data_IF_722930922779
#
_entry.id   IF_722930922779
#
_cell.length_a   1.000
_cell.length_b   1.000
_cell.length_c   1.000
_cell.angle_alpha   90.00
_cell.angle_beta   90.00
_cell.angle_gamma   90.00
#
_symmetry.space_group_name_H-M   'P 1'
#
loop_
_entity.id
_entity.type
_entity.pdbx_description
1 polymer ?
#
# COMPACT_ATOMS: atom_id res chain seq x y z
N UNK A 1 41.27 4.25 -22.09
CA UNK A 1 40.24 3.90 -23.12
C UNK A 1 38.81 3.67 -22.46
N UNK A 2 37.97 4.42 -22.78
CA UNK A 2 36.63 4.13 -21.71
C UNK A 2 35.68 4.38 -22.18
N UNK A 3 35.14 3.21 -22.96
CA UNK A 3 34.10 2.12 -23.22
C UNK A 3 32.11 2.83 -23.03
N UNK A 4 31.80 3.71 -23.28
CA UNK A 4 30.56 4.10 -22.89
C UNK A 4 29.56 2.84 -23.59
N UNK A 5 28.75 2.01 -22.72
CA UNK A 5 27.85 1.65 -23.16
C UNK A 5 26.64 2.44 -23.17
N UNK A 6 25.63 3.17 -24.06
CA UNK A 6 24.55 3.28 -24.34
C UNK A 6 23.58 2.47 -24.22
N UNK A 7 22.49 2.28 -22.99
CA UNK A 7 21.67 1.41 -23.26
C UNK A 7 20.58 2.11 -23.93
N UNK A 8 20.38 2.03 -25.23
CA UNK A 8 19.32 1.47 -26.38
C UNK A 8 18.23 0.62 -25.96
N UNK A 9 17.34 0.78 -25.46
CA UNK A 9 16.11 -0.57 -24.99
C UNK A 9 15.37 0.04 -26.43
N UNK A 10 15.74 -0.78 -27.05
CA UNK A 10 14.46 -1.05 -28.34
C UNK A 10 13.43 -1.59 -27.88
N UNK A 11 12.22 -0.96 -27.76
CA UNK A 11 10.79 -1.76 -28.06
C UNK A 11 10.32 -2.45 -29.17
N UNK A 12 10.80 -3.73 -29.03
CA UNK A 12 10.11 -4.56 -29.91
C UNK A 12 9.46 -5.66 -28.91
N UNK A 13 7.89 -5.32 -29.17
CA UNK A 13 7.25 -6.46 -28.76
C UNK A 13 7.36 -7.44 -29.46
N UNK A 14 8.44 -8.15 -29.61
CA UNK A 14 8.61 -9.58 -30.15
C UNK A 14 8.37 -10.88 -29.26
N UNK A 15 6.96 -10.82 -29.64
CA UNK A 15 6.45 -12.49 -29.01
C UNK A 15 7.70 -13.24 -28.78
N UNK A 16 8.43 -13.94 -27.87
CA UNK A 16 9.79 -14.67 -27.84
C UNK A 16 8.83 -15.83 -27.90
N UNK A 17 8.96 -16.37 -29.54
CA UNK A 17 8.64 -17.65 -30.45
C UNK A 17 9.63 -18.70 -29.75
N UNK A 18 9.67 -19.15 -28.60
CA UNK A 18 10.85 -20.85 -27.85
C UNK A 18 11.21 -21.44 -29.46
N UNK A 19 10.14 -21.82 -29.88
CA UNK A 19 10.38 -22.60 -30.72
C UNK A 19 10.09 -22.29 -32.33
N UNK A 20 10.93 -22.89 -33.34
CA UNK A 20 10.83 -22.71 -34.55
C UNK A 20 10.36 -24.09 -35.26
N UNK A 21 8.78 -24.23 -35.23
CA UNK A 21 8.17 -25.12 -36.21
C UNK A 21 7.81 -25.44 -37.95
N UNK A 22 8.68 -24.32 -38.50
CA UNK A 22 9.14 -23.86 -39.79
C UNK A 22 10.08 -25.38 -40.13
N UNK A 23 10.72 -26.09 -38.90
CA UNK A 23 11.27 -27.00 -39.31
C UNK A 23 10.60 -28.27 -39.83
N UNK A 24 9.44 -28.62 -39.03
CA UNK A 24 8.72 -29.95 -39.70
C UNK A 24 7.78 -29.99 -40.80
N UNK A 25 8.19 -30.42 -41.55
CA UNK A 25 8.49 -30.61 -43.40
C UNK A 25 6.68 -31.34 -43.28
N UNK A 26 6.36 -32.25 -42.05
CA UNK A 26 4.70 -32.41 -42.36
C UNK A 26 3.73 -31.59 -41.49
N UNK A 27 3.14 -31.49 -42.42
CA UNK A 27 1.41 -30.14 -41.76
C UNK A 27 1.12 -30.58 -41.08
N UNK A 28 0.40 -32.24 -41.08
CA UNK A 28 -0.14 -32.35 -40.33
C UNK A 28 0.34 -32.66 -38.37
N UNK A 29 1.37 -32.92 -38.74
CA UNK A 29 2.31 -33.23 -37.51
C UNK A 29 2.84 -32.09 -36.83
N UNK A 30 3.56 -31.14 -37.82
CA UNK A 30 3.08 -29.39 -37.22
C UNK A 30 2.41 -28.69 -36.55
N UNK A 31 0.81 -28.87 -37.51
CA UNK A 31 -0.14 -28.85 -36.94
C UNK A 31 -0.75 -28.94 -35.20
N UNK A 32 -0.50 -30.51 -35.03
CA UNK A 32 -0.78 -31.47 -34.15
C UNK A 32 0.42 -31.06 -33.06
N UNK A 33 1.83 -30.62 -33.25
CA UNK A 33 2.53 -29.97 -31.99
C UNK A 33 2.22 -28.87 -31.88
N UNK A 34 1.86 -27.74 -32.94
CA UNK A 34 2.21 -26.67 -32.49
C UNK A 34 0.64 -26.59 -31.38
N UNK A 35 -0.64 -27.26 -31.42
CA UNK A 35 -1.71 -27.31 -30.42
C UNK A 35 -1.25 -28.06 -29.14
N UNK A 36 -0.27 -28.66 -29.34
CA UNK A 36 0.36 -29.38 -28.12
C UNK A 36 1.22 -28.80 -27.35
N UNK A 37 1.91 -27.77 -28.16
CA UNK A 37 2.72 -26.59 -27.59
C UNK A 37 2.03 -25.54 -26.80
N UNK A 38 1.24 -25.07 -27.67
CA UNK A 38 -0.44 -23.93 -27.32
C UNK A 38 -0.61 -24.83 -26.10
N UNK A 39 -1.71 -26.14 -25.85
CA UNK A 39 -2.32 -26.23 -24.54
C UNK A 39 -1.49 -26.38 -23.38
N UNK A 40 -0.09 -26.78 -23.70
CA UNK A 40 1.50 -27.08 -22.80
C UNK A 40 1.43 -25.54 -22.14
N UNK A 41 1.76 -24.48 -22.51
CA UNK A 41 2.50 -23.45 -22.88
C UNK A 41 1.05 -22.38 -21.88
N UNK A 42 -0.19 -22.53 -22.19
CA UNK A 42 -1.32 -21.54 -21.81
C UNK A 42 -1.13 -21.37 -20.50
N UNK A 43 -1.31 -22.45 -19.90
CA UNK A 43 -0.90 -21.85 -18.31
C UNK A 43 0.21 -21.51 -17.54
N UNK A 44 1.03 -21.23 -18.37
CA UNK A 44 2.34 -20.44 -18.18
C UNK A 44 1.66 -19.03 -18.57
N UNK A 45 0.91 -18.64 -19.22
CA UNK A 45 0.27 -17.40 -20.11
C UNK A 45 -0.51 -16.91 -18.57
N UNK A 46 -1.03 -17.54 -18.39
CA UNK A 46 -2.36 -16.98 -17.14
C UNK A 46 -0.99 -16.70 -15.87
N UNK A 47 -0.77 -17.41 -16.00
CA UNK A 47 0.45 -17.36 -14.91
C UNK A 47 1.60 -16.18 -14.80
N UNK A 48 1.62 -15.49 -16.20
CA UNK A 48 2.52 -14.30 -15.75
C UNK A 48 1.64 -13.42 -16.36
N UNK A 49 0.58 -13.44 -16.37
CA UNK A 49 -0.67 -12.34 -16.37
C UNK A 49 -0.76 -12.22 -14.97
N UNK A 50 -0.95 -12.82 -14.01
CA UNK A 50 -0.97 -12.78 -12.46
C UNK A 50 0.30 -12.59 -11.67
N UNK A 51 1.22 -12.63 -12.37
CA UNK A 51 2.58 -12.00 -11.91
C UNK A 51 2.72 -10.49 -12.24
N UNK A 52 2.44 -10.28 -13.67
CA UNK A 52 2.89 -8.83 -14.43
C UNK A 52 1.46 -7.89 -13.47
N UNK A 53 0.45 -8.39 -13.37
CA UNK A 53 -0.13 -6.96 -12.62
C UNK A 53 -0.11 -7.24 -11.16
N UNK A 54 0.38 -8.14 -10.57
CA UNK A 54 1.41 -7.79 -9.13
C UNK A 54 2.13 -6.98 -8.98
N UNK A 55 3.29 -6.90 -9.84
CA UNK A 55 4.47 -6.84 -10.23
C UNK A 55 4.02 -5.05 -10.48
N UNK A 56 3.34 -4.68 -11.06
CA UNK A 56 2.94 -3.38 -11.43
C UNK A 56 2.48 -2.67 -10.10
N UNK A 57 1.57 -3.20 -9.26
CA UNK A 57 1.36 -2.53 -7.80
C UNK A 57 2.44 -2.47 -7.16
N UNK A 58 3.28 -3.49 -7.30
CA UNK A 58 4.59 -3.03 -5.94
C UNK A 58 5.64 -2.14 -7.20
N UNK A 59 5.60 -2.03 -8.26
CA UNK A 59 6.37 -0.62 -9.01
C UNK A 59 6.02 0.53 -8.38
N UNK A 60 4.29 0.94 -8.67
CA UNK A 60 4.11 2.09 -7.74
C UNK A 60 4.09 1.98 -6.34
N UNK A 61 4.33 0.87 -5.66
CA UNK A 61 4.55 1.06 -3.94
C UNK A 61 6.40 1.23 -4.04
N UNK A 62 7.01 1.25 -4.56
CA UNK A 62 8.43 1.81 -4.48
C UNK A 62 8.72 2.86 -4.95
N UNK A 63 8.06 3.33 -6.01
CA UNK A 63 8.27 4.96 -6.58
C UNK A 63 7.26 5.33 -5.36
N UNK A 64 6.17 5.31 -4.83
CA UNK A 64 5.34 6.20 -3.31
C UNK A 64 6.63 6.55 -2.53
N UNK A 65 7.66 5.38 -2.33
CA UNK A 65 8.23 5.21 -1.11
C UNK A 65 9.63 6.09 -1.69
N UNK A 66 10.09 6.45 -2.43
CA UNK A 66 11.23 7.06 -3.41
C UNK A 66 10.75 8.22 -3.04
N UNK A 67 9.21 8.74 -3.76
CA UNK A 67 8.59 10.00 -3.40
C UNK A 67 8.65 10.39 -1.93
N UNK A 68 8.42 9.90 -1.08
CA UNK A 68 8.34 10.16 0.00
C UNK A 68 9.79 10.22 0.95
N UNK A 69 10.94 10.01 0.23
CA UNK A 69 12.32 10.09 0.78
C UNK A 69 12.39 11.34 -0.37
N UNK A 70 12.12 11.80 -1.28
CA UNK A 70 12.23 12.74 -1.91
C UNK A 70 11.74 14.44 -0.87
N UNK A 71 10.21 14.12 -0.72
CA UNK A 71 9.67 15.10 0.39
C UNK A 71 10.01 15.40 1.22
N UNK A 72 10.92 14.33 2.11
CA UNK A 72 11.84 14.38 3.68
C UNK A 72 12.97 15.10 3.33
N UNK A 73 13.54 14.75 2.05
CA UNK A 73 14.86 15.51 1.63
C UNK A 73 14.80 17.04 1.61
N UNK A 74 13.89 17.42 0.65
CA UNK A 74 13.82 18.82 0.11
C UNK A 74 13.73 20.00 0.99
N UNK A 75 14.14 21.13 0.37
CA UNK A 75 13.77 22.68 1.21
C UNK A 75 12.42 22.84 1.73
N UNK A 76 12.00 24.14 2.24
CA UNK A 76 10.78 24.36 2.68
C UNK A 76 10.02 25.35 1.61
N UNK A 77 10.42 25.54 0.41
CA UNK A 77 10.17 26.21 -0.20
C UNK A 77 9.80 25.22 -1.58
N UNK A 78 10.24 23.68 -1.87
CA UNK A 78 10.00 23.15 -3.11
C UNK A 78 9.25 21.60 -2.16
N UNK A 79 8.95 21.59 -1.00
CA UNK A 79 8.39 20.47 0.06
C UNK A 79 7.06 20.52 -0.67
N UNK A 80 6.27 21.49 -0.76
CA UNK A 80 5.04 21.94 -1.62
C UNK A 80 4.75 21.25 -2.81
N UNK A 81 5.96 21.15 -4.06
CA UNK A 81 5.68 20.70 -4.87
C UNK A 81 5.94 19.17 -4.90
N UNK A 82 6.62 18.79 -4.41
CA UNK A 82 7.22 17.47 -3.84
C UNK A 82 5.89 16.57 -3.37
N UNK A 83 5.62 17.27 -2.34
CA UNK A 83 4.23 16.66 -1.64
C UNK A 83 2.62 16.49 -2.75
N UNK A 84 3.05 17.24 -4.06
CA UNK A 84 1.40 17.36 -4.48
C UNK A 84 1.95 15.58 -5.53
N UNK A 85 3.72 15.81 -5.88
CA UNK A 85 3.78 14.47 -6.28
C UNK A 85 3.51 13.12 -5.39
N UNK A 86 3.97 13.12 -4.28
CA UNK A 86 3.99 11.84 -3.75
C UNK A 86 1.94 12.06 -3.39
N UNK A 87 1.07 12.89 -3.34
CA UNK A 87 -0.21 12.47 -3.40
C UNK A 87 -0.32 12.05 -4.40
N UNK A 88 -0.36 11.74 -5.71
CA UNK A 88 -0.11 11.60 -7.14
C UNK A 88 -0.28 10.28 -6.92
N UNK A 89 0.99 9.70 -7.09
CA UNK A 89 1.74 8.07 -6.95
C UNK A 89 0.92 7.63 -5.61
N UNK A 90 0.60 8.42 -4.71
CA UNK A 90 -0.04 7.27 -3.35
C UNK A 90 -1.53 7.23 -3.33
N UNK A 91 -2.30 8.10 -4.09
CA UNK A 91 -3.66 7.84 -4.75
C UNK A 91 -3.82 6.35 -5.93
N UNK A 92 -2.33 6.87 -6.69
CA UNK A 92 -2.63 5.73 -7.44
C UNK A 92 -2.15 4.43 -7.29
N UNK A 93 -0.92 3.95 -6.08
CA UNK A 93 -1.31 3.12 -5.54
C UNK A 93 -2.80 2.43 -5.20
N UNK A 94 -3.02 3.28 -4.00
CA UNK A 94 -4.63 2.82 -3.76
C UNK A 94 -5.39 2.76 -4.83
N UNK A 95 -5.42 2.76 -5.85
CA UNK A 95 -6.31 2.62 -6.90
C UNK A 95 -5.76 0.90 -7.27
N UNK A 96 -4.57 0.83 -7.62
CA UNK A 96 -4.41 -0.27 -7.79
C UNK A 96 -4.31 -1.18 -7.06
N UNK A 97 -3.97 -1.04 -5.62
CA UNK A 97 -4.45 -2.05 -4.81
C UNK A 97 -5.95 -2.60 -4.68
N UNK A 98 -6.91 -1.34 -4.99
CA UNK A 98 -8.21 -2.01 -4.96
C UNK A 98 -8.53 -2.90 -5.90
N UNK A 99 -8.19 -2.69 -7.55
CA UNK A 99 -8.39 -2.88 -8.70
C UNK A 99 -7.83 -4.63 -8.36
N UNK A 100 -6.17 -5.05 -7.82
CA UNK A 100 -5.52 -6.34 -7.63
C UNK A 100 -6.58 -6.72 -6.97
N UNK A 101 -7.14 -6.08 -5.73
CA UNK A 101 -8.19 -6.95 -4.46
C UNK A 101 -9.19 -7.49 -5.08
N UNK A 102 -10.01 -6.27 -5.91
CA UNK A 102 -10.99 -6.97 -7.43
C UNK A 102 -10.67 -8.10 -8.23
N UNK A 103 -9.94 -8.13 -8.98
CA UNK A 103 -9.67 -9.28 -9.63
C UNK A 103 -9.17 -10.26 -9.07
N UNK A 104 -8.33 -10.42 -8.06
CA UNK A 104 -8.18 -11.33 -7.18
C UNK A 104 -9.40 -12.11 -6.76
N UNK A 105 -10.62 -11.50 -6.17
CA UNK A 105 -11.95 -12.20 -5.60
C UNK A 105 -13.01 -12.57 -7.31
N UNK A 106 -12.72 -11.64 -8.26
CA UNK A 106 -13.66 -11.87 -9.50
C UNK A 106 -13.00 -13.50 -10.02
N UNK A 107 -11.81 -13.46 -9.47
CA UNK A 107 -10.80 -14.88 -10.29
C UNK A 107 -11.14 -16.14 -9.60
N UNK A 108 -11.38 -15.68 -8.05
CA UNK A 108 -11.78 -17.03 -6.79
C UNK A 108 -13.37 -17.45 -7.25
N UNK A 109 -14.19 -16.10 -8.05
CA UNK A 109 -15.75 -16.62 -8.23
C UNK A 109 -15.47 -16.94 -9.26
N UNK A 110 -14.98 -16.95 -10.32
CA UNK A 110 -14.92 -17.53 -11.50
C UNK A 110 -14.65 -19.25 -11.63
N UNK A 111 -13.86 -19.35 -10.75
CA UNK A 111 -13.02 -20.77 -10.69
C UNK A 111 -13.89 -21.59 -9.59
N UNK A 112 -14.85 -20.97 -8.49
CA UNK A 112 -16.12 -21.17 -8.00
C UNK A 112 -17.12 -21.71 -9.17
N UNK A 113 -17.69 -21.24 -10.39
CA UNK A 113 -18.31 -21.37 -10.89
C UNK A 113 -18.01 -22.34 -12.12
N UNK A 114 -16.64 -21.98 -12.50
CA UNK A 114 -15.99 -23.43 -13.01
C UNK A 114 -15.94 -24.72 -12.37
N UNK A 115 -15.88 -24.73 -11.14
CA UNK A 115 -16.11 -26.11 -9.92
C UNK A 115 -17.28 -26.14 -10.16
N UNK A 116 -18.58 -25.40 -10.17
CA UNK A 116 -19.83 -25.87 -10.04
C UNK A 116 -20.16 -26.76 -11.79
N UNK A 117 -19.48 -26.21 -12.63
CA UNK A 117 -20.12 -26.47 -14.07
C UNK A 117 -19.63 -28.01 -13.97
N UNK A 118 -18.51 -28.18 -14.16
CA UNK A 118 -17.89 -29.49 -13.66
C UNK A 118 -18.36 -30.69 -12.94
N UNK A 119 -19.09 -29.91 -11.84
CA UNK A 119 -19.66 -30.66 -10.84
C UNK A 119 -18.58 -31.44 -9.92
N UNK A 120 -17.43 -30.60 -9.72
CA UNK A 120 -16.32 -30.97 -8.75
C UNK A 120 -16.61 -30.23 -7.57
N UNK A 121 -17.15 -30.72 -6.55
CA UNK A 121 -17.52 -30.44 -5.41
C UNK A 121 -16.58 -30.10 -4.44
N UNK A 122 -15.16 -31.00 -4.31
CA UNK A 122 -14.43 -30.44 -3.85
C UNK A 122 -13.75 -29.12 -3.94
N UNK A 123 -13.44 -28.80 -5.34
CA UNK A 123 -13.01 -27.41 -5.27
C UNK A 123 -13.80 -26.46 -5.10
N UNK A 124 -15.20 -26.50 -5.13
CA UNK A 124 -15.80 -25.77 -4.69
C UNK A 124 -16.35 -25.59 -3.25
N UNK A 125 -15.98 -26.34 -2.45
CA UNK A 125 -16.18 -25.88 -1.29
C UNK A 125 -14.74 -25.20 -1.02
N UNK A 126 -13.70 -25.65 -1.24
CA UNK A 126 -12.53 -25.33 -1.23
C UNK A 126 -12.51 -23.79 -1.02
N UNK A 127 -13.08 -23.02 -2.57
CA UNK A 127 -13.02 -21.64 -2.73
C UNK A 127 -14.23 -20.75 -2.01
N UNK A 128 -15.18 -21.74 -1.98
CA UNK A 128 -16.03 -20.69 -1.13
C UNK A 128 -15.78 -20.95 0.72
N UNK A 129 -14.81 -21.62 1.09
CA UNK A 129 -14.08 -21.52 2.49
C UNK A 129 -13.13 -20.49 2.48
N UNK A 130 -12.35 -20.22 1.46
CA UNK A 130 -11.09 -18.76 0.88
C UNK A 130 -11.43 -17.69 0.98
N UNK A 131 -13.13 -17.33 0.80
CA UNK A 131 -13.64 -16.44 0.25
C UNK A 131 -13.96 -15.88 2.13
N UNK A 132 -14.79 -16.75 2.66
CA UNK A 132 -15.30 -16.50 3.65
C UNK A 132 -14.03 -16.24 4.63
N UNK A 133 -13.26 -17.20 4.63
CA UNK A 133 -12.23 -16.55 5.33
C UNK A 133 -11.39 -15.25 5.64
N UNK A 134 -11.20 -15.07 4.22
CA UNK A 134 -10.54 -13.15 3.66
C UNK A 134 -11.27 -12.46 4.01
N UNK A 135 -13.27 -12.47 4.34
CA UNK A 135 -13.83 -11.66 4.33
C UNK A 135 -13.87 -11.30 5.69
N UNK A 136 -13.19 -12.05 6.44
CA UNK A 136 -13.19 -12.21 8.11
C UNK A 136 -11.85 -11.90 8.83
N UNK A 137 -10.81 -12.07 7.85
CA UNK A 137 -9.56 -11.54 8.16
C UNK A 137 -9.98 -9.72 7.58
N UNK A 138 -10.55 -9.28 6.67
CA UNK A 138 -11.10 -8.12 6.24
C UNK A 138 -11.67 -7.16 7.34
N UNK A 139 -12.59 -7.61 8.02
CA UNK A 139 -13.36 -7.23 9.19
C UNK A 139 -12.74 -6.67 10.20
N UNK A 140 -11.68 -7.55 10.52
CA UNK A 140 -11.09 -7.08 11.69
C UNK A 140 -9.55 -6.34 11.86
N UNK A 141 -9.45 -5.94 10.80
CA UNK A 141 -8.21 -5.01 10.36
C UNK A 141 -8.93 -3.89 10.50
N UNK A 142 -10.34 -3.50 10.05
CA UNK A 142 -10.95 -2.28 10.30
C UNK A 142 -11.85 -2.27 11.39
N UNK A 143 -11.49 -3.01 12.06
CA UNK A 143 -12.33 -2.76 13.72
C UNK A 143 -10.84 -2.77 14.78
N UNK A 144 -9.62 -2.03 13.77
CA UNK A 144 -8.40 -1.60 14.35
C UNK A 144 -8.72 -0.23 15.49
N UNK A 145 -9.92 0.30 15.24
CA UNK A 145 -10.63 1.43 16.16
C UNK A 145 -11.60 0.62 16.97
N UNK A 146 -11.47 -0.42 17.56
CA UNK A 146 -11.36 -0.60 19.28
C UNK A 146 -10.97 0.51 19.75
N UNK A 147 -12.38 1.00 20.92
CA UNK A 147 -11.87 2.07 21.63
C UNK A 147 -10.43 1.68 22.23
N UNK A 148 -9.05 2.15 21.79
CA UNK A 148 -7.99 2.51 22.77
C UNK A 148 -8.39 2.78 24.15
N UNK A 149 -7.83 2.33 25.13
CA UNK A 149 -8.21 2.66 26.51
C UNK A 149 -7.87 4.51 26.92
N UNK A 150 -8.37 5.18 26.32
CA UNK A 150 -7.93 6.22 26.22
C UNK A 150 -8.72 6.96 27.64
N UNK A 151 -7.99 7.20 28.70
CA UNK A 151 -8.23 7.64 29.70
C UNK A 151 -8.62 9.28 29.56
N UNK A 152 -10.42 9.35 29.14
CA UNK A 152 -10.81 10.66 29.44
C UNK A 152 -11.08 11.27 30.76
N UNK A 153 -10.40 10.75 31.29
CA UNK A 153 -10.31 11.35 33.38
C UNK A 153 -9.61 12.69 33.13
N UNK A 154 -9.66 13.41 34.34
CA UNK A 154 -9.15 14.46 34.68
C UNK A 154 -7.70 14.36 34.38
N UNK A 155 -6.57 14.93 33.71
CA UNK A 155 -4.85 14.92 33.94
C UNK A 155 -4.63 15.03 35.00
N UNK A 156 -3.53 14.42 35.64
CA UNK A 156 -2.80 14.76 37.17
C UNK A 156 -1.70 15.64 36.73
N UNK A 157 -1.02 16.22 37.98
CA UNK A 157 -0.10 17.23 37.56
C UNK A 157 1.02 16.90 37.33
N UNK A 158 1.21 15.58 37.54
CA UNK A 158 2.16 15.14 37.58
C UNK A 158 2.50 14.68 35.50
N UNK A 159 1.21 14.13 35.00
CA UNK A 159 1.53 13.82 33.38
C UNK A 159 1.15 15.13 33.15
N UNK A 160 0.84 16.48 33.32
CA UNK A 160 0.99 17.85 33.18
C UNK A 160 2.06 18.51 32.98
N UNK A 161 2.57 18.16 34.05
CA UNK A 161 4.34 18.13 34.24
C UNK A 161 5.15 17.35 33.45
N UNK A 162 4.91 16.02 33.54
CA UNK A 162 5.63 15.61 31.89
C UNK A 162 5.14 15.76 30.83
N UNK A 163 4.08 15.93 30.47
CA UNK A 163 4.19 16.69 29.33
C UNK A 163 5.01 18.33 28.57
N UNK A 164 4.77 18.99 29.86
CA UNK A 164 5.48 20.51 29.87
C UNK A 164 7.01 19.95 29.45
N UNK A 165 7.44 19.17 29.75
CA UNK A 165 8.95 18.78 29.87
C UNK A 165 9.69 17.85 28.66
N UNK A 166 8.74 17.25 28.15
CA UNK A 166 8.67 16.46 26.34
C UNK A 166 8.30 17.60 25.81
N UNK A 167 8.10 18.68 25.19
CA UNK A 167 7.75 20.02 24.66
C UNK A 167 9.22 20.13 24.03
N UNK A 168 9.38 20.30 23.05
CA UNK A 168 10.13 21.10 21.97
C UNK A 168 10.55 22.14 22.02
N UNK A 169 11.83 22.92 22.33
CA UNK A 169 12.59 24.45 22.23
C UNK A 169 12.41 24.46 21.03
N UNK A 170 12.63 26.27 20.62
CA UNK A 170 12.58 26.54 19.15
C UNK A 170 11.34 26.27 18.48
N UNK A 171 10.05 26.05 18.96
CA UNK A 171 9.12 25.82 18.21
C UNK A 171 8.38 26.94 18.34
N UNK A 172 7.55 27.76 17.38
CA UNK A 172 6.56 28.77 17.29
C UNK A 172 5.63 28.96 18.07
N UNK A 173 5.59 29.92 18.81
CA UNK A 173 4.24 30.31 19.50
C UNK A 173 3.42 29.79 18.96
N UNK A 174 2.24 29.57 20.03
CA UNK A 174 0.42 29.29 19.54
C UNK A 174 -0.18 31.07 19.57
N UNK A 175 -1.21 31.30 19.31
CA UNK A 175 -1.90 32.54 19.31
C UNK A 175 -1.65 33.39 21.04
N UNK A 176 -1.46 32.71 21.85
CA UNK A 176 -1.14 33.22 23.13
C UNK A 176 0.00 33.66 22.74
N UNK A 177 1.05 33.82 21.78
CA UNK A 177 2.42 34.20 21.68
C UNK A 177 3.32 33.64 23.19
N UNK A 178 3.20 32.53 23.64
CA UNK A 178 3.60 31.55 24.65
C UNK A 178 4.47 30.73 24.18
N UNK A 179 5.88 30.68 24.29
CA UNK A 179 6.65 29.84 24.11
C UNK A 179 6.96 28.49 24.79
N UNK A 180 7.52 27.46 24.83
CA UNK A 180 7.68 26.36 25.33
C UNK A 180 8.42 26.54 26.34
N UNK A 181 9.63 27.40 26.03
CA UNK A 181 10.77 27.59 26.66
C UNK A 181 10.11 28.44 28.45
N UNK A 182 8.85 29.45 27.59
CA UNK A 182 8.48 30.44 29.29
C UNK A 182 7.88 29.32 29.90
N UNK A 183 6.94 28.19 29.58
CA UNK A 183 5.99 27.12 30.21
C UNK A 183 7.13 26.39 31.50
N UNK A 184 8.54 26.41 30.79
CA UNK A 184 9.64 25.35 31.05
C UNK A 184 10.44 26.21 32.08
N UNK A 185 10.49 27.25 32.27
CA UNK A 185 11.27 28.07 33.00
C UNK A 185 10.39 28.56 34.49
N UNK A 186 9.32 28.38 34.68
CA UNK A 186 8.30 27.86 36.10
C UNK A 186 7.30 27.06 35.50
N UNK A 187 8.07 25.56 35.78
CA UNK A 187 7.18 24.48 35.52
C UNK A 187 6.36 24.38 37.06
N UNK A 188 6.33 25.04 38.41
CA UNK A 188 5.32 24.41 39.12
C UNK A 188 4.07 26.01 38.97
N UNK A 189 4.46 26.76 38.79
CA UNK A 189 3.05 27.87 38.12
C UNK A 189 2.69 27.79 37.28
N UNK A 190 3.29 27.25 35.98
CA UNK A 190 2.71 26.86 34.72
C UNK A 190 1.81 25.35 34.93
N UNK A 191 2.53 24.26 35.75
CA UNK A 191 1.49 23.17 35.88
C UNK A 191 0.44 23.16 36.79
N UNK A 192 0.26 24.24 37.86
CA UNK A 192 -0.98 24.93 38.70
C UNK A 192 -2.13 25.73 37.78
N UNK A 193 -1.53 26.67 37.05
CA UNK A 193 -2.35 27.43 36.04
C UNK A 193 -3.12 26.42 35.06
N UNK A 194 -2.67 25.57 34.13
CA UNK A 194 -3.09 24.66 34.05
C UNK A 194 -4.01 23.54 34.07
N UNK A 195 -3.45 23.45 35.75
CA UNK A 195 -4.75 22.18 36.31
C UNK A 195 -5.78 22.79 36.80
N UNK A 196 -5.60 24.73 37.61
CA UNK A 196 -6.15 24.76 37.89
C UNK A 196 -7.70 25.86 36.66
N UNK A 197 -6.93 26.30 35.90
CA UNK A 197 -7.64 27.11 34.49
C UNK A 197 -9.00 26.23 34.12
N UNK A 198 -9.13 24.95 34.28
CA UNK A 198 -10.12 23.88 33.70
C UNK A 198 -10.79 24.34 34.63
N UNK A 199 -11.32 24.81 35.25
CA UNK A 199 -12.45 25.56 35.99
C UNK A 199 -13.40 26.19 35.68
N UNK A 200 -13.29 26.45 34.50
CA UNK A 200 -14.42 27.42 34.06
C UNK A 200 -15.10 26.77 33.11
N UNK A 201 -15.89 26.22 33.58
CA UNK A 201 -16.82 25.95 33.36
C UNK A 201 -17.97 26.72 33.53
N UNK A 202 -18.34 27.76 32.25
CA UNK A 202 -19.64 27.42 31.31
C UNK A 202 -21.11 27.43 32.39
N UNK A 203 -21.45 28.46 32.89
CA UNK A 203 -23.09 28.49 33.25
C UNK A 203 -23.50 29.08 32.07
#
# INVERSE_FOLDING_TARGET
>A
MQLKLKKNWIETTQCRVKYDDSRLRITSIREKFGLKLKNKFEVLHELHEKEESKAETLGLIEERKQKKVAVNNRTRAEKAKAQVEYTEVHRAVKKSIRKDKKDYIDGLAAEAEQAAYNSNMKQLYGTAKKTVWEVQQARTTHQGQGDLPINSGKPTREEIGKAITLMKNGKAAGLDNIPAEALKADLKSSVEILYLGGRRDID
#
